data_IF_155729729340
#
_entry.id   IF_155729729340
#
_cell.length_a   1.000
_cell.length_b   1.000
_cell.length_c   1.000
_cell.angle_alpha   90.00
_cell.angle_beta   90.00
_cell.angle_gamma   90.00
#
_symmetry.space_group_name_H-M   'P 1'
#
loop_
_entity.id
_entity.type
_entity.pdbx_description
1 polymer ?
#
# COMPACT_ATOMS: atom_id res chain seq x y z
N UNK A 1 4.08 -15.12 13.52
CA UNK A 1 5.67 -14.86 14.20
C UNK A 1 5.72 -13.88 14.21
N UNK A 2 6.39 -12.92 15.22
CA UNK A 2 6.78 -11.39 15.37
C UNK A 2 8.41 -11.90 14.75
N UNK A 3 8.26 -10.50 13.82
CA UNK A 3 9.79 -10.20 12.68
C UNK A 3 10.08 -9.00 13.58
N UNK A 4 10.22 -7.93 13.84
CA UNK A 4 10.34 -7.26 14.97
C UNK A 4 8.79 -6.16 15.59
N UNK A 5 9.18 -5.86 16.65
CA UNK A 5 8.63 -5.11 17.66
C UNK A 5 6.97 -4.29 16.45
N UNK A 6 5.66 -4.74 16.57
CA UNK A 6 4.74 -4.31 16.03
C UNK A 6 4.67 -4.69 14.21
N UNK A 7 5.27 -5.40 13.87
CA UNK A 7 5.71 -6.69 12.66
C UNK A 7 5.35 -8.18 13.09
N UNK A 8 4.13 -8.47 12.45
CA UNK A 8 3.86 -9.54 12.30
C UNK A 8 3.68 -10.40 11.08
N UNK A 9 4.56 -11.76 10.78
CA UNK A 9 5.23 -12.57 9.99
C UNK A 9 3.85 -13.94 9.76
N UNK A 10 3.27 -13.94 8.70
CA UNK A 10 2.35 -14.92 8.18
C UNK A 10 2.53 -15.54 7.27
N UNK A 11 2.77 -16.82 7.64
CA UNK A 11 2.92 -17.93 6.73
C UNK A 11 2.00 -18.81 6.05
N UNK A 12 1.30 -18.66 5.13
CA UNK A 12 0.21 -19.24 4.33
C UNK A 12 0.76 -20.72 3.20
N UNK A 13 1.39 -21.81 3.44
CA UNK A 13 1.61 -22.32 2.58
C UNK A 13 0.95 -23.21 1.59
N UNK A 14 0.73 -22.99 0.67
CA UNK A 14 -0.31 -23.90 -0.80
C UNK A 14 0.60 -24.55 -2.20
N UNK A 15 0.44 -25.47 -2.28
CA UNK A 15 0.94 -25.97 -3.81
C UNK A 15 0.37 -25.79 -4.61
N UNK A 16 -0.69 -25.17 -4.36
CA UNK A 16 -2.34 -25.67 -5.08
C UNK A 16 -2.22 -24.51 -6.29
N UNK A 17 -1.77 -23.17 -6.23
CA UNK A 17 -1.39 -22.10 -7.36
C UNK A 17 -0.39 -21.84 -7.84
N UNK A 18 -0.54 -21.54 -9.08
CA UNK A 18 0.78 -21.24 -9.84
C UNK A 18 1.70 -19.94 -9.35
N UNK A 19 1.05 -19.10 -8.61
CA UNK A 19 1.30 -17.62 -8.07
C UNK A 19 1.56 -18.03 -6.50
N UNK A 20 2.60 -17.02 -5.94
CA UNK A 20 2.73 -16.75 -4.76
C UNK A 20 2.27 -15.28 -4.87
N UNK A 21 1.66 -14.66 -3.23
CA UNK A 21 1.11 -13.62 -3.14
C UNK A 21 1.67 -13.10 -1.79
N UNK A 22 2.51 -11.73 -1.81
CA UNK A 22 2.88 -11.42 -0.34
C UNK A 22 1.77 -10.04 -0.29
N UNK A 23 0.95 -9.89 0.80
CA UNK A 23 0.78 -8.73 0.92
C UNK A 23 1.19 -7.91 2.65
N UNK A 24 1.29 -6.92 2.21
CA UNK A 24 1.48 -5.84 3.53
C UNK A 24 0.94 -5.15 4.18
N UNK A 25 0.22 -5.25 5.54
CA UNK A 25 -0.92 -4.75 5.98
C UNK A 25 -0.70 -3.65 6.93
N UNK A 26 -0.90 -2.72 6.63
CA UNK A 26 -0.91 -1.56 7.64
C UNK A 26 -1.93 -1.07 8.42
N UNK A 27 -2.02 -1.30 9.93
CA UNK A 27 -3.55 -0.85 10.52
C UNK A 27 -3.33 0.06 11.78
N UNK A 28 -4.17 0.83 11.50
CA UNK A 28 -3.88 2.45 12.29
C UNK A 28 -5.67 2.72 12.74
N UNK A 29 -5.70 3.14 13.48
CA UNK A 29 -7.20 3.70 14.16
C UNK A 29 -7.71 4.88 13.34
N UNK A 30 -8.90 5.16 12.61
CA UNK A 30 -9.16 5.87 11.54
C UNK A 30 -9.21 7.31 12.47
N UNK A 31 -8.36 8.53 11.31
CA UNK A 31 -8.35 9.86 12.12
C UNK A 31 -8.97 10.51 10.86
N UNK A 32 -9.01 11.83 11.02
CA UNK A 32 -9.26 12.75 10.27
C UNK A 32 -8.24 13.21 9.78
N UNK A 33 -6.84 13.33 10.46
CA UNK A 33 -5.92 13.84 10.73
C UNK A 33 -5.09 13.18 9.75
N UNK A 34 -5.14 11.76 9.33
CA UNK A 34 -3.76 11.49 8.77
C UNK A 34 -4.61 10.59 7.39
N UNK A 35 -5.73 10.11 7.74
CA UNK A 35 -6.77 9.48 6.42
C UNK A 35 -6.46 10.07 4.92
N UNK A 36 -6.34 11.36 4.73
CA UNK A 36 -6.45 11.75 3.35
C UNK A 36 -4.56 11.84 3.03
N UNK A 37 -3.68 11.61 3.72
CA UNK A 37 -2.13 11.55 4.13
C UNK A 37 -1.62 10.05 3.71
N UNK A 38 -2.37 9.24 3.89
CA UNK A 38 -2.60 7.34 4.14
C UNK A 38 -2.93 7.21 2.72
N UNK A 39 -3.88 7.59 2.11
CA UNK A 39 -4.64 7.36 0.73
C UNK A 39 -3.87 7.71 -0.32
N UNK A 40 -2.57 9.45 0.04
CA UNK A 40 -1.92 9.60 -0.91
C UNK A 40 -0.73 9.14 -1.09
N UNK A 41 -0.46 8.50 0.50
CA UNK A 41 1.29 7.81 0.23
C UNK A 41 0.90 6.42 -0.36
N UNK A 42 -0.29 5.74 -0.23
CA UNK A 42 -0.34 4.52 -0.66
C UNK A 42 -0.33 4.35 -2.54
N UNK A 43 -0.69 5.59 -3.30
CA UNK A 43 -0.39 6.06 -4.44
C UNK A 43 0.30 6.24 -5.05
N UNK A 44 1.69 7.14 -4.29
CA UNK A 44 2.73 7.24 -4.28
C UNK A 44 3.51 6.24 -4.13
N UNK A 45 3.63 4.94 -3.51
CA UNK A 45 4.15 3.58 -2.92
C UNK A 45 3.75 3.07 -4.28
N UNK A 46 2.71 2.99 -5.04
CA UNK A 46 2.07 2.40 -6.32
C UNK A 46 2.67 3.31 -7.69
N UNK A 47 3.36 4.03 -7.61
CA UNK A 47 3.95 4.78 -8.94
C UNK A 47 5.09 4.56 -8.63
N UNK A 48 5.97 5.24 -7.78
CA UNK A 48 7.50 5.47 -7.84
C UNK A 48 8.08 5.16 -6.88
N UNK A 49 9.35 5.03 -6.87
CA UNK A 49 10.11 4.86 -6.00
C UNK A 49 11.76 5.32 -6.26
N UNK A 50 12.74 5.48 -5.57
CA UNK A 50 14.12 6.12 -5.89
C UNK A 50 15.01 5.34 -6.80
N UNK A 51 13.97 4.33 -7.19
CA UNK A 51 15.14 3.22 -8.18
C UNK A 51 14.53 3.32 -9.34
N UNK A 52 13.25 3.53 -9.40
CA UNK A 52 12.01 3.64 -10.22
C UNK A 52 11.41 4.63 -10.14
N UNK A 53 12.43 5.92 -10.50
CA UNK A 53 11.89 7.11 -10.46
C UNK A 53 10.46 7.37 -11.31
N UNK A 54 9.65 7.17 -12.40
CA UNK A 54 9.01 7.39 -13.26
C UNK A 54 7.82 6.01 -12.90
N UNK A 55 6.96 6.32 -13.12
CA UNK A 55 5.31 5.15 -13.61
C UNK A 55 5.20 4.00 -14.63
N UNK A 56 6.82 4.49 -15.75
CA UNK A 56 6.96 3.89 -16.66
C UNK A 56 8.22 2.81 -16.36
N UNK A 57 8.54 3.31 -16.08
CA UNK A 57 10.59 2.43 -15.31
C UNK A 57 9.66 1.54 -14.36
N UNK A 58 8.54 1.96 -13.21
CA UNK A 58 8.25 0.93 -12.11
C UNK A 58 7.64 0.14 -12.81
N UNK A 59 6.63 0.23 -14.12
CA UNK A 59 5.69 -0.61 -14.60
C UNK A 59 6.60 -1.64 -15.17
N UNK A 60 8.08 -1.64 -16.00
CA UNK A 60 8.50 -2.00 -16.72
C UNK A 60 9.50 -2.85 -15.37
N UNK A 61 9.69 -2.41 -14.81
CA UNK A 61 9.99 -3.33 -13.59
C UNK A 61 9.61 -4.47 -13.49
N UNK A 62 8.05 -4.47 -13.30
CA UNK A 62 7.60 -5.29 -13.11
C UNK A 62 6.73 -6.55 -13.94
N UNK A 63 7.03 -5.94 -15.30
CA UNK A 63 6.96 -6.44 -16.46
C UNK A 63 8.32 -7.56 -17.17
N UNK A 64 9.67 -6.80 -16.46
CA UNK A 64 10.63 -7.71 -16.18
C UNK A 64 10.59 -9.11 -14.74
N UNK A 65 9.55 -8.81 -13.65
CA UNK A 65 9.15 -9.56 -13.03
C UNK A 65 8.63 -10.79 -12.95
N UNK A 66 8.45 -11.24 -14.67
CA UNK A 66 7.34 -12.20 -15.08
C UNK A 66 5.93 -11.70 -15.13
N UNK A 67 5.58 -10.13 -14.93
CA UNK A 67 4.81 -9.83 -15.03
C UNK A 67 3.82 -9.23 -13.77
N UNK A 68 4.68 -9.40 -12.77
CA UNK A 68 4.05 -9.17 -11.31
C UNK A 68 2.92 -8.14 -11.07
N UNK A 69 2.09 -8.39 -10.76
CA UNK A 69 0.87 -7.47 -10.47
C UNK A 69 1.46 -7.10 -9.04
N UNK A 70 1.52 -5.54 -8.94
CA UNK A 70 1.50 -4.79 -7.65
C UNK A 70 0.67 -3.53 -7.72
N UNK A 71 0.16 -3.70 -6.49
CA UNK A 71 -1.06 -2.87 -6.28
C UNK A 71 -1.13 -1.99 -4.70
N UNK A 72 -1.59 -0.93 -4.50
CA UNK A 72 -1.99 -0.55 -3.16
C UNK A 72 -3.81 -0.86 -2.86
N UNK A 73 -4.14 -1.12 -1.70
CA UNK A 73 -6.07 -1.02 -1.41
C UNK A 73 -5.96 -0.27 0.19
N UNK A 74 -7.18 0.40 -0.20
CA UNK A 74 -7.57 1.39 1.08
C UNK A 74 -8.84 0.52 1.47
N UNK A 75 -8.77 0.20 2.85
CA UNK A 75 -10.00 0.27 3.57
C UNK A 75 -10.12 0.47 5.05
N UNK A 76 -11.69 -0.22 5.16
CA UNK A 76 -11.85 0.36 6.93
C UNK A 76 -13.11 -0.87 7.27
N UNK A 77 -12.01 -1.15 8.77
CA UNK A 77 -13.08 -2.26 9.68
C UNK A 77 -13.48 -1.57 10.76
N UNK A 78 -14.66 -1.36 11.15
CA UNK A 78 -15.00 -0.02 12.20
C UNK A 78 -14.42 0.76 12.37
N UNK A 79 -13.63 0.85 13.41
CA UNK A 79 -12.54 2.70 13.47
C UNK A 79 -11.47 1.98 13.29
N UNK A 80 -10.86 1.13 12.42
CA UNK A 80 -9.73 0.56 11.95
C UNK A 80 -9.32 0.74 10.38
N UNK A 81 -8.81 1.90 9.81
CA UNK A 81 -8.35 1.80 8.57
C UNK A 81 -7.06 1.16 8.05
N UNK A 82 -7.06 0.75 6.84
CA UNK A 82 -5.78 -0.44 6.60
C UNK A 82 -5.10 0.28 5.37
N UNK A 83 -4.02 -0.20 5.26
CA UNK A 83 -3.39 0.13 3.86
C UNK A 83 -2.95 -1.15 3.54
N UNK A 84 -3.16 -1.58 2.62
CA UNK A 84 -2.68 -2.87 2.14
C UNK A 84 -1.89 -2.66 0.86
N UNK A 85 -0.55 -3.22 0.91
CA UNK A 85 0.36 -3.59 -0.63
C UNK A 85 0.52 -4.71 -0.62
N UNK A 86 -0.07 -4.76 -1.76
CA UNK A 86 -0.31 -6.18 -2.66
C UNK A 86 0.71 -6.56 -3.95
N UNK A 87 1.51 -7.72 -3.52
CA UNK A 87 2.47 -8.28 -5.01
C UNK A 87 1.75 -9.72 -5.14
N UNK A 88 1.43 -10.13 -6.31
CA UNK A 88 1.38 -11.36 -6.81
C UNK A 88 2.32 -11.58 -8.20
N UNK A 89 2.84 -12.69 -8.26
CA UNK A 89 3.73 -12.99 -8.80
C UNK A 89 3.96 -15.01 -9.10
N UNK A 90 4.75 -15.36 -10.47
CA UNK A 90 4.80 -16.34 -10.34
C UNK A 90 5.17 -17.14 -9.39
N UNK A 91 5.31 -18.41 -9.28
CA UNK A 91 5.95 -19.62 -8.46
C UNK A 91 7.61 -19.92 -9.09
N UNK A 92 8.72 -19.91 -8.15
CA UNK A 92 9.61 -19.83 -8.61
C UNK A 92 9.68 -21.43 -9.44
N UNK A 93 9.20 -22.52 -8.58
CA UNK A 93 8.94 -24.16 -9.14
C UNK A 93 8.76 -24.02 -10.37
N UNK A 94 7.68 -22.56 -11.10
CA UNK A 94 7.74 -23.17 -12.64
C UNK A 94 8.66 -22.20 -13.41
N UNK A 95 9.52 -21.62 -12.63
CA UNK A 95 10.33 -20.82 -13.76
C UNK A 95 11.52 -21.84 -13.73
N UNK A 96 12.42 -21.67 -15.29
CA UNK A 96 13.76 -22.08 -15.05
C UNK A 96 14.84 -22.14 -14.42
N UNK A 97 14.81 -20.95 -14.03
CA UNK A 97 15.76 -20.70 -13.22
C UNK A 97 14.88 -20.65 -11.64
N UNK A 98 15.64 -21.40 -10.99
CA UNK A 98 14.92 -21.89 -9.70
C UNK A 98 15.21 -20.82 -8.82
N UNK A 99 14.23 -20.44 -7.67
CA UNK A 99 14.97 -19.74 -6.47
C UNK A 99 15.57 -18.09 -6.42
N UNK A 100 15.10 -17.56 -7.47
CA UNK A 100 15.69 -16.27 -7.90
C UNK A 100 14.59 -14.90 -7.70
N UNK A 101 13.18 -15.27 -8.61
CA UNK A 101 12.33 -14.47 -8.58
C UNK A 101 11.55 -13.35 -7.10
N UNK A 102 11.58 -14.90 -6.26
CA UNK A 102 10.97 -14.56 -5.02
C UNK A 102 11.98 -13.52 -4.16
N UNK A 103 13.40 -13.79 -3.89
CA UNK A 103 14.48 -12.77 -3.66
C UNK A 103 14.31 -11.45 -4.42
N UNK A 104 14.10 -11.41 -6.01
CA UNK A 104 13.99 -9.85 -6.41
C UNK A 104 12.64 -9.49 -6.20
N UNK A 105 11.45 -9.77 -6.33
CA UNK A 105 10.20 -9.49 -6.01
C UNK A 105 10.07 -8.79 -3.96
N UNK A 106 10.94 -9.45 -3.30
CA UNK A 106 11.36 -8.81 -1.64
C UNK A 106 11.94 -8.01 -1.75
N UNK A 107 13.11 -8.06 -2.52
CA UNK A 107 13.82 -6.53 -2.86
C UNK A 107 13.31 -5.15 -3.13
N UNK A 108 12.59 -5.42 -4.61
CA UNK A 108 11.59 -4.47 -5.28
C UNK A 108 10.56 -4.32 -4.10
N UNK A 109 10.07 -5.07 -3.29
CA UNK A 109 9.17 -4.49 -2.08
C UNK A 109 9.66 -3.53 -0.87
N UNK A 110 10.73 -4.22 -0.74
CA UNK A 110 11.60 -3.15 0.34
C UNK A 110 12.15 -1.56 -0.41
N UNK A 111 12.45 -1.77 -1.31
CA UNK A 111 13.12 -0.69 -2.28
C UNK A 111 11.83 0.47 -2.29
N UNK A 112 10.64 -0.03 -2.82
CA UNK A 112 9.28 0.82 -2.61
C UNK A 112 8.70 1.11 -1.23
N UNK A 113 9.16 0.22 0.30
CA UNK A 113 8.77 0.76 1.23
C UNK A 113 9.97 1.68 1.47
N UNK A 114 11.46 1.53 1.01
CA UNK A 114 12.38 1.97 2.41
C UNK A 114 12.94 3.46 1.79
N UNK A 115 12.61 3.31 -0.05
CA UNK A 115 13.10 4.18 -0.88
C UNK A 115 11.99 4.70 -1.69
N UNK A 116 11.08 5.40 -0.85
CA UNK A 116 10.22 6.33 -1.94
C UNK A 116 10.83 7.30 -2.45
N UNK A 117 9.88 8.08 -3.22
CA UNK A 117 10.36 9.03 -4.61
C UNK A 117 10.13 9.97 -3.73
N UNK A 118 11.28 10.81 -2.55
CA UNK A 118 11.30 12.39 -2.14
C UNK A 118 12.39 13.31 -2.58
N UNK A 119 11.99 14.10 -2.82
CA UNK A 119 12.67 15.61 -2.11
C UNK A 119 13.01 16.19 -1.07
N UNK A 120 13.99 15.79 -0.16
CA UNK A 120 14.35 15.86 0.90
C UNK A 120 13.82 15.61 1.63
N UNK A 121 12.66 15.93 2.72
CA UNK A 121 11.34 15.34 3.82
C UNK A 121 10.55 15.76 3.09
N UNK A 122 10.16 15.54 2.05
CA UNK A 122 9.05 15.67 1.40
C UNK A 122 8.44 14.32 0.25
N UNK A 123 7.21 14.05 -0.13
CA UNK A 123 7.66 13.22 -1.46
C UNK A 123 7.80 14.06 -2.46
N UNK A 124 8.38 13.64 -3.73
CA UNK A 124 8.61 14.31 -5.04
C UNK A 124 7.37 15.09 -5.87
N UNK A 125 7.69 16.50 -5.35
CA UNK A 125 6.58 17.29 -5.90
C UNK A 125 5.66 17.14 -6.82
N UNK A 126 6.65 16.72 -8.11
CA UNK A 126 5.65 16.74 -9.56
C UNK A 126 5.17 15.24 -9.59
N UNK A 127 5.58 14.38 -9.04
CA UNK A 127 4.43 13.11 -9.06
C UNK A 127 3.43 12.80 -7.95
N UNK A 128 3.89 13.45 -7.29
CA UNK A 128 2.49 14.05 -5.98
C UNK A 128 1.56 14.70 -6.33
N UNK A 129 1.90 15.85 -7.27
CA UNK A 129 0.36 16.42 -7.69
C UNK A 129 -0.26 15.87 -8.88
N UNK A 130 0.47 14.81 -9.46
CA UNK A 130 -0.36 14.26 -10.51
C UNK A 130 -1.46 13.08 -9.75
N UNK A 131 -0.53 12.07 -8.64
CA UNK A 131 -1.46 11.28 -7.99
C UNK A 131 -2.57 12.40 -6.95
N UNK A 132 -2.14 13.31 -6.29
CA UNK A 132 -2.86 14.03 -5.91
C UNK A 132 -4.03 14.45 -7.08
N UNK A 133 -4.25 15.17 -7.93
CA UNK A 133 -5.04 15.14 -8.87
C UNK A 133 -5.96 13.79 -9.20
N UNK A 134 -5.13 12.79 -9.58
CA UNK A 134 -5.89 11.72 -9.79
C UNK A 134 -6.69 11.68 -8.42
N UNK A 135 -6.83 11.42 -7.40
CA UNK A 135 -7.47 10.71 -6.15
C UNK A 135 -8.25 11.83 -6.29
N UNK A 136 -8.29 13.36 -6.44
CA UNK A 136 -9.20 14.37 -6.73
C UNK A 136 -10.55 13.80 -7.38
N UNK A 137 -9.68 13.59 -8.88
CA UNK A 137 -10.80 13.09 -9.58
C UNK A 137 -11.54 11.80 -9.48
N UNK A 138 -11.05 11.00 -9.09
CA UNK A 138 -11.58 9.62 -8.36
C UNK A 138 -12.42 9.83 -7.63
N UNK A 139 -12.76 11.00 -6.48
CA UNK A 139 -13.54 11.06 -5.38
C UNK A 139 -14.37 12.08 -6.03
N UNK A 140 -14.04 12.89 -7.03
CA UNK A 140 -15.33 13.68 -8.15
C UNK A 140 -16.48 12.79 -8.45
N UNK A 141 -15.67 11.93 -9.08
CA UNK A 141 -16.49 10.46 -9.73
C UNK A 141 -17.29 9.68 -8.83
N UNK A 142 -17.22 9.46 -7.54
CA UNK A 142 -17.83 8.81 -7.08
C UNK A 142 -18.68 9.24 -6.03
N UNK A 143 -18.86 10.85 -5.88
CA UNK A 143 -20.12 11.82 -5.65
C UNK A 143 -21.15 11.72 -7.15
N UNK A 144 -20.59 11.58 -7.95
CA UNK A 144 -21.75 11.42 -8.89
C UNK A 144 -22.52 9.62 -8.94
N UNK A 145 -22.08 8.80 -8.37
CA UNK A 145 -22.53 7.48 -8.26
C UNK A 145 -23.51 7.79 -6.77
N UNK A 146 -24.95 7.66 -7.43
CA UNK A 146 -25.96 8.09 -6.32
C UNK A 146 -26.12 6.95 -5.04
N UNK A 147 -25.98 6.13 -5.57
CA UNK A 147 -25.95 5.16 -4.57
C UNK A 147 -24.91 5.14 -3.67
N UNK A 148 -23.46 5.82 -4.10
CA UNK A 148 -22.43 5.57 -3.10
C UNK A 148 -22.51 6.69 -2.14
N UNK A 149 -22.91 7.62 -2.53
CA UNK A 149 -23.49 9.29 -2.43
C UNK A 149 -24.46 9.28 -0.88
N UNK A 150 -25.68 8.48 -1.47
CA UNK A 150 -26.93 8.31 -0.96
C UNK A 150 -26.10 7.52 0.75
N UNK A 151 -25.12 6.21 0.69
CA UNK A 151 -24.65 5.62 1.36
C UNK A 151 -24.00 6.30 2.84
N UNK A 152 -23.24 7.06 2.03
CA UNK A 152 -22.33 7.94 2.73
C UNK A 152 -22.85 9.38 3.37
N UNK A 153 -24.11 9.81 2.87
CA UNK A 153 -24.97 10.82 3.77
C UNK A 153 -25.55 10.19 4.95
N UNK A 154 -26.02 8.33 4.80
CA UNK A 154 -26.84 7.58 5.44
C UNK A 154 -25.54 7.18 6.91
N UNK A 155 -24.24 6.93 6.60
CA UNK A 155 -23.72 7.25 7.16
C UNK A 155 -23.21 7.90 8.32
N UNK A 156 -23.09 9.94 7.60
CA UNK A 156 -23.45 10.53 8.53
C UNK A 156 -24.23 10.89 9.41
N UNK A 157 -25.64 10.48 9.07
CA UNK A 157 -26.85 10.41 9.98
C UNK A 157 -26.87 9.14 10.75
N UNK A 158 -26.55 8.55 10.70
CA UNK A 158 -26.24 7.07 11.19
C UNK A 158 -24.78 7.08 12.84
N UNK A 159 -23.97 7.71 12.23
CA UNK A 159 -22.81 7.57 13.27
C UNK A 159 -22.82 8.42 14.19
N UNK A 160 -22.90 8.79 15.17
CA UNK A 160 -22.29 10.02 16.20
C UNK A 160 -20.68 10.41 16.41
N UNK A 161 -19.94 9.40 16.15
CA UNK A 161 -18.67 9.46 15.89
C UNK A 161 -18.21 10.23 14.45
N UNK A 162 -17.48 11.37 14.39
CA UNK A 162 -17.15 11.97 13.28
C UNK A 162 -16.35 11.05 12.46
N UNK A 163 -15.14 9.86 13.69
CA UNK A 163 -14.57 9.23 12.54
C UNK A 163 -15.02 8.00 11.81
N UNK A 164 -16.24 7.55 12.22
CA UNK A 164 -17.06 6.49 11.73
C UNK A 164 -17.63 7.03 10.38
N UNK A 165 -17.86 8.72 10.22
CA UNK A 165 -18.48 9.78 8.73
C UNK A 165 -17.71 9.38 8.23
N UNK A 166 -16.37 9.53 8.28
CA UNK A 166 -15.31 9.73 6.73
C UNK A 166 -15.52 8.56 5.93
N UNK A 167 -15.17 8.92 4.64
CA UNK A 167 -15.12 7.32 3.91
C UNK A 167 -13.60 7.14 4.12
N UNK A 168 -13.22 5.44 3.52
CA UNK A 168 -12.04 5.18 4.05
C UNK A 168 -10.86 5.47 2.54
N UNK A 169 -11.54 6.06 1.96
CA UNK A 169 -10.52 6.88 1.25
C UNK A 169 -10.42 8.79 1.10
N UNK A 170 -10.82 9.29 2.09
CA UNK A 170 -10.98 10.63 2.71
C UNK A 170 -11.85 11.41 1.94
N UNK A 171 -12.13 12.47 2.21
CA UNK A 171 -12.84 13.41 1.63
C UNK A 171 -11.90 14.41 0.29
N UNK A 172 -12.80 15.23 -0.74
CA UNK A 172 -12.21 16.05 -1.00
C UNK A 172 -11.71 17.10 -0.23
N UNK A 173 -12.56 17.38 0.63
CA UNK A 173 -11.27 19.35 1.52
C UNK A 173 -9.83 18.38 2.37
N UNK A 174 -10.60 17.31 2.67
CA UNK A 174 -9.39 16.45 3.49
C UNK A 174 -7.90 16.68 2.37
N UNK A 175 -8.06 15.57 1.37
CA UNK A 175 -7.13 15.72 0.42
C UNK A 175 -6.79 17.32 -0.48
N UNK A 176 -7.25 17.89 -0.66
CA UNK A 176 -7.47 19.26 -1.19
C UNK A 176 -6.11 20.00 -0.22
N UNK A 177 -6.02 19.81 1.02
CA UNK A 177 -5.50 20.54 2.13
C UNK A 177 -4.03 19.51 2.37
N UNK A 178 -3.43 18.41 1.61
CA UNK A 178 -2.22 17.81 1.54
C UNK A 178 -1.24 18.33 0.78
N UNK A 179 -0.15 18.27 1.42
CA UNK A 179 1.04 18.30 0.67
C UNK A 179 1.92 17.36 0.23
N UNK A 180 3.00 17.47 -0.65
CA UNK A 180 3.88 16.57 -0.12
C UNK A 180 4.77 16.33 1.36
N UNK A 181 4.74 17.03 1.83
CA UNK A 181 5.49 17.40 3.26
C UNK A 181 4.83 16.44 4.18
N UNK A 182 2.84 16.67 4.34
CA UNK A 182 2.55 16.24 5.13
C UNK A 182 1.88 14.95 5.04
N UNK A 183 1.78 14.54 3.29
CA UNK A 183 1.75 13.02 3.45
C UNK A 183 3.15 12.35 3.60
N UNK A 184 4.18 12.84 3.30
CA UNK A 184 5.36 12.18 3.61
C UNK A 184 5.12 11.47 5.09
N UNK A 185 4.84 12.76 6.04
CA UNK A 185 5.19 12.71 7.46
C UNK A 185 4.15 11.73 8.48
N UNK A 186 3.20 11.38 7.32
CA UNK A 186 1.96 10.54 7.50
C UNK A 186 2.65 9.02 6.77
N UNK A 187 3.49 9.22 6.19
CA UNK A 187 3.73 7.71 5.35
C UNK A 187 5.26 7.52 6.15
N UNK A 188 5.95 8.45 7.14
CA UNK A 188 6.80 7.74 7.77
C UNK A 188 5.99 7.47 9.46
N UNK A 189 5.07 8.05 9.75
CA UNK A 189 4.51 7.58 10.75
C UNK A 189 3.92 6.04 11.14
N UNK A 190 3.28 5.87 9.70
CA UNK A 190 3.00 4.34 9.10
C UNK A 190 4.13 3.43 9.52
N UNK A 191 5.03 3.74 8.99
CA UNK A 191 6.44 2.57 8.98
C UNK A 191 6.63 2.68 10.04
N UNK A 192 6.53 3.62 11.15
CA UNK A 192 6.83 3.65 12.79
C UNK A 192 5.86 3.09 13.79
N UNK A 193 4.64 3.71 13.64
CA UNK A 193 3.41 3.26 14.53
C UNK A 193 2.69 2.47 14.18
N UNK A 194 2.50 2.18 13.33
CA UNK A 194 0.82 1.56 12.52
C UNK A 194 1.36 -0.17 13.18
N UNK A 195 0.57 -1.06 13.42
CA UNK A 195 0.81 -2.25 13.62
C UNK A 195 0.47 -2.77 11.91
N UNK A 196 2.25 -3.71 11.39
CA UNK A 196 1.99 -4.57 10.57
C UNK A 196 2.07 -5.54 10.30
N UNK A 197 1.34 -6.24 9.49
CA UNK A 197 0.88 -7.83 9.19
C UNK A 197 1.48 -7.87 7.86
N UNK A 198 2.47 -9.13 7.80
CA UNK A 198 2.99 -9.23 6.56
C UNK A 198 2.69 -10.83 6.40
N UNK A 199 1.54 -11.04 5.25
CA UNK A 199 1.36 -12.09 5.03
C UNK A 199 1.88 -12.94 3.78
N UNK A 200 2.74 -14.11 3.59
CA UNK A 200 3.08 -14.76 2.31
C UNK A 200 2.18 -15.95 2.20
N UNK A 201 1.70 -15.76 1.21
CA UNK A 201 1.26 -16.92 0.41
C UNK A 201 1.32 -17.76 -0.51
N UNK A 202 1.73 -19.20 -0.64
CA UNK A 202 1.71 -19.73 -2.26
C UNK A 202 3.43 -21.35 -1.74
N UNK A 203 4.03 -21.16 -2.71
CA UNK A 203 4.67 -22.71 -2.71
C UNK A 203 6.37 -21.61 -2.48
N UNK A 204 7.24 -21.78 -1.88
CA UNK A 204 8.20 -20.88 -1.25
C UNK A 204 8.29 -21.74 0.16
N UNK A 205 9.82 -21.40 0.22
CA UNK A 205 10.97 -22.08 1.23
C UNK A 205 10.57 -20.98 2.51
N UNK A 206 10.23 -21.01 3.31
CA UNK A 206 9.72 -20.00 4.82
C UNK A 206 11.12 -19.34 5.31
N UNK A 207 12.00 -20.26 5.51
CA UNK A 207 13.46 -20.16 5.96
C UNK A 207 14.20 -19.04 4.65
N UNK A 208 14.25 -19.08 3.51
CA UNK A 208 14.35 -18.29 2.95
C UNK A 208 14.14 -17.13 2.72
N UNK A 209 12.60 -16.79 2.91
CA UNK A 209 11.33 -15.74 3.30
C UNK A 209 11.77 -15.00 4.16
N UNK A 210 12.03 -15.69 5.26
CA UNK A 210 12.10 -14.89 6.37
C UNK A 210 13.49 -14.47 6.63
N UNK A 211 14.69 -15.10 5.97
CA UNK A 211 15.83 -14.66 6.38
C UNK A 211 16.06 -13.06 5.38
N UNK A 212 15.59 -12.75 4.30
CA UNK A 212 15.34 -11.91 3.28
C UNK A 212 14.50 -10.53 3.87
N UNK A 213 13.50 -11.16 4.57
CA UNK A 213 12.54 -10.05 5.82
C UNK A 213 13.76 -9.55 6.96
N UNK A 214 13.68 -10.16 7.56
CA UNK A 214 15.30 -9.57 8.87
C UNK A 214 16.06 -8.81 8.20
N UNK A 215 16.16 -8.72 6.88
CA UNK A 215 17.44 -7.57 6.03
C UNK A 215 16.23 -6.11 5.73
N UNK A 216 14.98 -6.78 6.11
CA UNK A 216 13.88 -4.78 5.86
C UNK A 216 14.03 -4.33 7.34
#
# INVERSE_FOLDING_TARGET
MELVSGVDLHFITSKKFKTNRIKIRFSAPMSMDTIAGRVLAANMLETANEIYPTSQIFRERLANLYGANFSTRLSRRGLIHYVDLDISFVSDAFLSRKNTLTGEILNFLKDSLLKPLVDGRAFNRTVFEVEKKNVLNDLKAEIEDHFYHAHQELNKLFYTKQDMQIPHFATLDLVEKETPKSSFAVFQDMLQNDKIDIFFIGDFNEIEVYEHLKMF
#
